data_IF_658159061032
#
_entry.id   IF_658159061032
#
_cell.length_a   1.000
_cell.length_b   1.000
_cell.length_c   1.000
_cell.angle_alpha   90.00
_cell.angle_beta   90.00
_cell.angle_gamma   90.00
#
_symmetry.space_group_name_H-M   'P 1'
#
loop_
_entity.id
_entity.type
_entity.pdbx_description
1 polymer ?
#
# COMPACT_ATOMS: atom_id res chain seq x y z
N UNK A 1 -30.49 37.38 8.94
CA UNK A 1 -31.03 37.11 10.35
C UNK A 1 -32.07 35.87 10.49
N UNK A 2 -31.51 34.85 11.54
CA UNK A 2 -32.48 33.88 12.52
C UNK A 2 -33.63 33.18 11.76
N UNK A 3 -32.77 31.83 12.04
CA UNK A 3 -32.19 30.99 12.63
C UNK A 3 -33.17 30.81 14.02
N UNK A 4 -33.52 29.73 14.15
CA UNK A 4 -34.39 28.67 15.50
C UNK A 4 -34.48 27.41 14.84
N UNK A 5 -33.76 26.45 14.69
CA UNK A 5 -33.67 25.36 15.90
C UNK A 5 -34.79 25.26 16.59
N UNK A 6 -35.68 23.79 16.38
CA UNK A 6 -35.85 23.45 16.92
C UNK A 6 -35.60 21.90 17.83
N UNK A 7 -35.43 22.30 19.23
CA UNK A 7 -34.54 21.86 20.17
C UNK A 7 -35.91 20.12 20.43
N UNK A 8 -35.09 19.45 20.72
CA UNK A 8 -35.34 18.22 21.49
C UNK A 8 -35.65 18.29 22.99
N UNK A 9 -37.09 17.89 23.48
CA UNK A 9 -36.78 17.79 24.71
C UNK A 9 -37.92 17.11 25.43
N UNK A 10 -37.98 15.15 25.04
CA UNK A 10 -38.65 14.35 25.83
C UNK A 10 -37.93 14.36 27.42
N UNK A 11 -38.05 14.63 28.42
CA UNK A 11 -38.19 14.25 29.76
C UNK A 11 -39.06 13.38 30.23
N UNK A 12 -39.14 12.38 31.09
CA UNK A 12 -39.92 11.47 31.53
C UNK A 12 -38.92 11.00 32.43
N UNK A 13 -39.03 11.84 33.52
CA UNK A 13 -38.61 11.16 35.36
C UNK A 13 -40.32 10.02 35.39
N UNK A 14 -40.00 8.72 35.81
CA UNK A 14 -41.18 7.86 36.89
C UNK A 14 -40.24 7.50 37.36
N UNK A 15 -40.66 7.86 38.59
CA UNK A 15 -40.65 7.34 39.94
C UNK A 15 -41.75 6.85 40.42
N UNK A 16 -41.79 5.28 41.20
CA UNK A 16 -42.49 4.37 41.62
C UNK A 16 -42.49 2.72 41.57
N UNK A 17 -42.18 2.98 43.12
CA UNK A 17 -42.16 1.51 43.13
C UNK A 17 -43.21 0.42 43.23
N UNK A 18 -42.72 -0.90 43.03
CA UNK A 18 -43.51 -1.50 43.67
C UNK A 18 -42.98 -3.37 43.82
N UNK A 19 -42.71 -3.11 44.85
CA UNK A 19 -42.26 -4.62 45.84
C UNK A 19 -42.79 -5.39 45.39
N UNK A 20 -42.78 -7.16 44.41
CA UNK A 20 -43.35 -8.42 44.39
C UNK A 20 -41.89 -9.16 44.25
N UNK A 21 -41.32 -10.17 45.22
CA UNK A 21 -40.72 -11.28 45.33
C UNK A 21 -41.27 -12.13 44.27
N UNK A 22 -40.70 -12.58 43.18
CA UNK A 22 -40.57 -13.82 42.51
C UNK A 22 -39.50 -14.31 41.54
N UNK A 23 -39.43 -15.98 41.73
CA UNK A 23 -38.09 -16.70 41.85
C UNK A 23 -37.39 -16.53 40.20
N UNK A 24 -36.08 -15.85 41.16
CA UNK A 24 -34.95 -16.01 39.71
C UNK A 24 -35.30 -17.66 39.05
N UNK A 25 -36.18 -17.45 38.10
CA UNK A 25 -35.38 -18.22 37.12
C UNK A 25 -34.35 -17.49 36.10
N UNK A 26 -33.10 -18.12 36.38
CA UNK A 26 -32.20 -17.63 35.10
C UNK A 26 -32.37 -18.06 33.99
N UNK A 27 -33.11 -17.51 32.82
CA UNK A 27 -33.08 -17.24 31.60
C UNK A 27 -32.22 -17.11 31.22
N UNK A 28 -31.43 -17.76 30.78
CA UNK A 28 -30.06 -17.29 29.95
C UNK A 28 -30.45 -16.56 29.48
N UNK A 29 -29.82 -15.27 29.16
CA UNK A 29 -29.81 -14.08 28.04
C UNK A 29 -28.50 -14.82 27.60
N UNK A 30 -28.60 -15.54 26.33
CA UNK A 30 -28.00 -16.01 25.52
C UNK A 30 -26.73 -14.41 25.19
N UNK A 31 -26.01 -14.19 26.04
CA UNK A 31 -25.24 -13.78 25.50
C UNK A 31 -24.39 -13.91 24.14
N UNK A 32 -24.50 -12.90 23.22
CA UNK A 32 -23.83 -13.21 21.79
C UNK A 32 -22.41 -13.11 21.82
N UNK A 33 -22.09 -15.48 22.10
CA UNK A 33 -20.95 -15.69 22.44
C UNK A 33 -20.44 -15.09 21.28
N UNK A 34 -19.99 -13.83 20.19
CA UNK A 34 -18.80 -13.61 19.52
C UNK A 34 -17.42 -13.89 20.25
N UNK A 35 -17.18 -14.66 20.77
CA UNK A 35 -15.75 -15.48 21.02
C UNK A 35 -14.66 -14.71 20.03
N UNK A 36 -13.87 -13.67 20.66
CA UNK A 36 -12.59 -13.50 19.85
C UNK A 36 -12.10 -14.58 19.42
N UNK A 37 -11.36 -13.77 18.12
CA UNK A 37 -10.64 -15.21 16.65
C UNK A 37 -9.72 -15.42 17.81
N UNK A 38 -9.02 -16.70 18.32
CA UNK A 38 -8.37 -16.82 19.30
C UNK A 38 -6.93 -17.27 18.70
N UNK A 39 -7.03 -16.61 17.27
CA UNK A 39 -5.79 -17.67 16.36
C UNK A 39 -4.98 -16.59 16.40
N UNK A 40 -3.50 -17.27 16.36
CA UNK A 40 -2.20 -16.61 16.62
C UNK A 40 -2.54 -15.36 15.16
N UNK A 41 -1.99 -14.08 15.21
CA UNK A 41 -1.90 -13.24 14.44
C UNK A 41 -0.81 -12.97 13.77
N UNK A 42 -0.76 -13.55 12.39
CA UNK A 42 0.15 -13.12 11.90
C UNK A 42 0.99 -12.24 10.87
N UNK A 43 0.29 -10.86 11.65
CA UNK A 43 0.65 -9.01 11.47
C UNK A 43 1.70 -9.24 12.77
N UNK A 44 1.39 -10.04 13.94
CA UNK A 44 2.23 -9.78 14.82
C UNK A 44 4.20 -9.88 14.51
N UNK A 45 4.26 -11.03 14.04
CA UNK A 45 6.19 -11.67 13.14
C UNK A 45 6.43 -10.08 12.48
N UNK A 46 4.95 -9.48 11.76
CA UNK A 46 5.27 -8.04 10.73
C UNK A 46 6.27 -7.26 10.87
N UNK A 47 5.04 -6.88 12.33
CA UNK A 47 5.12 -5.99 13.34
C UNK A 47 6.81 -5.76 13.46
N UNK A 48 7.08 -6.55 14.51
CA UNK A 48 8.21 -6.95 15.10
C UNK A 48 9.45 -6.93 14.59
N UNK A 49 9.34 -7.96 13.28
CA UNK A 49 10.35 -7.71 12.07
C UNK A 49 10.61 -6.51 11.89
N UNK A 50 9.51 -5.61 11.27
CA UNK A 50 9.84 -3.86 11.02
C UNK A 50 10.61 -2.76 12.25
N UNK A 51 10.39 -3.56 13.19
CA UNK A 51 11.28 -2.82 14.32
C UNK A 51 12.47 -2.85 14.45
N UNK A 52 12.61 -4.25 14.48
CA UNK A 52 14.41 -5.07 14.68
C UNK A 52 15.11 -4.35 13.39
N UNK A 53 14.86 -3.75 12.09
CA UNK A 53 15.06 -3.44 11.50
C UNK A 53 15.40 -2.15 11.10
N UNK A 54 14.32 -1.27 12.24
CA UNK A 54 14.84 0.08 12.27
C UNK A 54 16.17 0.27 13.35
N UNK A 55 15.53 -0.62 14.33
CA UNK A 55 16.99 -0.76 15.59
C UNK A 55 18.32 -0.78 14.97
N UNK A 56 18.52 -2.34 13.89
CA UNK A 56 19.38 -2.31 13.05
C UNK A 56 20.24 -1.36 12.25
N UNK A 57 19.46 -0.94 11.71
CA UNK A 57 19.42 0.78 10.98
C UNK A 57 19.72 1.90 12.04
N UNK A 58 19.25 2.24 13.22
CA UNK A 58 19.73 2.85 13.74
C UNK A 58 20.98 2.69 14.27
N UNK A 59 21.69 1.75 14.70
CA UNK A 59 22.57 1.09 15.60
C UNK A 59 23.69 1.35 14.62
N UNK A 60 23.93 0.81 13.04
CA UNK A 60 24.42 1.32 12.08
C UNK A 60 24.63 2.86 11.84
N UNK A 61 24.29 3.50 11.92
CA UNK A 61 24.28 5.18 11.64
C UNK A 61 24.39 5.59 10.54
N UNK A 62 24.50 6.75 9.94
CA UNK A 62 24.60 7.80 8.67
C UNK A 62 23.42 7.63 8.11
N UNK A 63 23.23 8.67 7.52
CA UNK A 63 21.93 9.23 6.35
C UNK A 63 21.06 8.02 6.08
N UNK A 64 21.75 6.87 4.61
CA UNK A 64 21.49 5.53 4.43
C UNK A 64 20.26 4.86 5.46
N UNK A 65 21.37 4.45 6.37
CA UNK A 65 20.58 4.16 7.50
C UNK A 65 19.46 4.70 8.48
N UNK A 66 19.59 5.70 8.28
CA UNK A 66 18.80 6.87 9.13
C UNK A 66 17.16 6.78 7.98
N UNK A 67 17.65 6.91 7.51
CA UNK A 67 15.96 6.66 6.16
C UNK A 67 15.19 5.31 6.43
N UNK A 68 16.17 4.33 5.89
CA UNK A 68 15.79 2.94 6.40
C UNK A 68 15.09 2.68 7.75
N UNK A 69 16.05 3.50 8.96
CA UNK A 69 14.99 3.18 9.71
C UNK A 69 13.84 4.28 10.14
N UNK A 70 13.75 5.24 10.16
CA UNK A 70 12.50 6.39 9.38
C UNK A 70 11.36 5.34 8.63
N UNK A 71 11.81 4.53 7.87
CA UNK A 71 10.69 4.11 6.79
C UNK A 71 10.15 2.48 7.73
N UNK A 72 11.16 1.67 8.26
CA UNK A 72 10.61 0.67 8.92
C UNK A 72 10.14 0.57 10.15
N UNK A 73 10.39 1.87 10.87
CA UNK A 73 9.86 2.42 12.27
C UNK A 73 8.16 2.74 11.89
N UNK A 74 8.00 3.69 11.09
CA UNK A 74 6.35 3.83 10.61
C UNK A 74 5.50 2.99 9.74
N UNK A 75 6.43 1.86 9.39
CA UNK A 75 6.09 0.68 9.06
C UNK A 75 5.69 -0.21 9.81
N UNK A 76 6.09 -0.28 11.10
CA UNK A 76 5.83 -1.46 12.18
C UNK A 76 4.88 -0.48 13.49
N UNK A 77 4.75 0.62 13.21
CA UNK A 77 3.62 1.19 14.23
C UNK A 77 2.17 0.89 13.15
N UNK A 78 2.67 1.20 12.10
CA UNK A 78 1.38 0.80 11.02
C UNK A 78 0.84 -0.44 11.23
N UNK A 79 1.62 -1.32 11.39
CA UNK A 79 1.03 -2.89 11.64
C UNK A 79 0.70 -3.41 12.58
N UNK A 80 1.57 -2.43 13.56
CA UNK A 80 1.13 -2.81 15.08
C UNK A 80 -0.29 -2.59 15.43
N UNK A 81 -0.73 -1.02 15.44
CA UNK A 81 -1.93 -0.95 15.18
C UNK A 81 -2.54 -1.78 14.62
N UNK A 82 -3.00 -2.26 13.44
CA UNK A 82 -3.57 -3.10 13.07
C UNK A 82 -3.43 -4.29 13.72
N UNK A 83 -2.65 -4.80 14.25
CA UNK A 83 -2.62 -6.24 15.35
C UNK A 83 -2.77 -5.96 16.76
N UNK A 84 -3.36 -4.60 16.96
CA UNK A 84 -3.83 -3.90 18.30
C UNK A 84 -5.04 -3.96 18.21
N UNK A 85 -5.72 -3.63 16.85
CA UNK A 85 -7.12 -3.64 16.85
C UNK A 85 -8.13 -4.78 16.59
N UNK A 86 -6.81 -5.82 15.97
CA UNK A 86 -7.53 -7.61 16.13
C UNK A 86 -7.50 -8.04 16.98
N UNK A 87 -6.97 -7.34 18.45
CA UNK A 87 -6.96 -8.34 19.66
C UNK A 87 -6.48 -9.31 19.01
N UNK A 88 -6.48 -10.54 18.73
CA UNK A 88 -5.42 -11.77 18.27
C UNK A 88 -4.01 -12.21 19.54
N UNK A 89 -3.85 -12.85 19.91
CA UNK A 89 -2.87 -13.82 20.61
C UNK A 89 -1.43 -13.29 19.27
N UNK A 90 -0.32 -12.58 19.82
CA UNK A 90 0.37 -12.86 18.49
C UNK A 90 1.28 -14.04 18.19
N UNK A 91 1.18 -14.09 17.45
CA UNK A 91 2.28 -15.44 16.61
C UNK A 91 3.60 -15.66 17.00
N UNK A 92 4.11 -16.48 17.07
CA UNK A 92 5.69 -16.52 17.18
C UNK A 92 6.24 -15.56 16.25
N UNK A 93 7.24 -14.48 16.86
CA UNK A 93 8.42 -14.31 15.83
C UNK A 93 9.37 -15.38 15.29
N UNK A 94 9.94 -15.05 14.52
CA UNK A 94 10.88 -15.97 13.45
C UNK A 94 12.22 -15.22 14.16
N UNK A 95 13.06 -16.07 14.05
CA UNK A 95 14.69 -15.38 14.42
C UNK A 95 14.61 -14.63 13.09
N UNK A 96 15.69 -13.77 13.47
CA UNK A 96 15.83 -12.29 12.55
C UNK A 96 17.75 -12.02 12.74
N UNK A 97 18.36 -12.80 11.70
CA UNK A 97 20.02 -12.19 11.53
C UNK A 97 20.42 -11.39 11.92
N UNK A 98 21.25 -10.81 12.46
CA UNK A 98 21.87 -9.60 12.62
C UNK A 98 21.90 -8.67 11.52
N UNK A 99 21.66 -7.65 11.96
CA UNK A 99 22.21 -6.93 9.99
C UNK A 99 23.07 -6.01 10.37
N UNK A 100 24.28 -6.12 10.04
CA UNK A 100 25.85 -5.22 10.47
C UNK A 100 26.89 -4.24 9.38
N UNK A 101 25.70 -4.35 8.56
CA UNK A 101 25.74 -3.79 7.04
C UNK A 101 24.80 -3.36 6.17
N UNK A 102 24.86 -2.76 5.56
CA UNK A 102 23.55 -2.38 4.33
C UNK A 102 23.26 -3.73 3.43
N UNK A 103 24.27 -4.23 3.31
CA UNK A 103 23.56 -5.40 2.38
C UNK A 103 22.93 -6.36 3.29
N UNK A 104 23.08 -6.23 4.63
CA UNK A 104 22.17 -7.30 5.22
C UNK A 104 21.22 -6.58 5.77
N UNK A 105 21.09 -5.65 6.00
CA UNK A 105 19.95 -4.59 5.98
C UNK A 105 18.88 -4.69 4.79
N UNK A 106 19.60 -5.13 3.03
CA UNK A 106 18.98 -5.41 2.47
C UNK A 106 18.08 -6.36 2.23
N UNK A 107 18.99 -7.52 2.80
CA UNK A 107 18.42 -8.76 3.00
C UNK A 107 17.06 -9.20 3.55
N UNK A 108 17.09 -8.38 4.79
CA UNK A 108 16.22 -8.58 5.70
C UNK A 108 14.66 -7.80 5.38
N UNK A 109 15.15 -6.57 4.22
CA UNK A 109 14.10 -5.59 3.50
C UNK A 109 13.46 -6.24 3.21
N UNK A 110 14.12 -7.66 1.78
CA UNK A 110 13.64 -8.34 0.90
C UNK A 110 12.90 -9.41 1.39
N UNK A 111 13.70 -10.11 2.63
CA UNK A 111 13.00 -10.94 3.44
C UNK A 111 11.13 -10.43 4.01
N UNK A 112 10.88 -9.54 4.75
CA UNK A 112 10.33 -8.88 4.57
C UNK A 112 9.04 -8.56 3.98
N UNK A 113 9.49 -8.08 2.45
CA UNK A 113 8.79 -8.38 1.30
C UNK A 113 8.09 -9.51 1.08
N UNK A 114 9.08 -10.34 1.19
CA UNK A 114 8.40 -11.54 0.78
C UNK A 114 7.56 -12.23 1.50
N UNK A 115 7.75 -12.07 3.10
CA UNK A 115 6.70 -12.25 4.14
C UNK A 115 5.35 -11.75 4.01
N UNK A 116 5.55 -10.35 3.86
CA UNK A 116 4.16 -9.41 3.50
C UNK A 116 3.61 -10.13 2.29
N UNK A 117 4.35 -10.40 1.45
CA UNK A 117 3.47 -10.85 -0.14
C UNK A 117 2.62 -12.39 0.33
N UNK A 118 3.57 -13.36 1.09
CA UNK A 118 2.85 -14.16 0.99
C UNK A 118 1.99 -14.45 2.20
N UNK A 119 1.64 -13.49 2.94
CA UNK A 119 0.30 -13.71 4.14
C UNK A 119 -0.77 -12.68 2.65
N UNK A 120 -1.19 -11.91 1.91
CA UNK A 120 -1.85 -10.96 1.49
C UNK A 120 -2.86 -12.53 0.94
N UNK A 121 -2.48 -13.36 0.19
CA UNK A 121 -4.02 -14.21 -0.56
C UNK A 121 -5.16 -14.83 0.70
N UNK A 122 -4.11 -14.37 1.99
CA UNK A 122 -5.11 -15.22 3.99
C UNK A 122 -5.56 -13.81 4.61
N UNK A 123 -6.02 -12.72 4.27
CA UNK A 123 -5.88 -11.50 4.92
C UNK A 123 -7.31 -11.01 4.69
N UNK A 124 -7.66 -10.21 4.98
CA UNK A 124 -8.70 -9.31 4.95
C UNK A 124 -8.50 -8.24 4.12
N UNK A 125 -9.48 -7.40 3.13
CA UNK A 125 -8.96 -6.84 2.14
C UNK A 125 -7.91 -5.72 2.84
N UNK A 126 -8.45 -4.73 3.69
CA UNK A 126 -7.47 -4.05 4.90
C UNK A 126 -6.14 -4.28 5.00
N UNK A 127 -5.94 -5.46 5.18
CA UNK A 127 -4.93 -6.18 6.13
C UNK A 127 -3.65 -6.59 5.14
N UNK A 128 -4.51 -7.13 3.33
CA UNK A 128 -3.91 -6.96 1.86
C UNK A 128 -3.46 -6.00 1.84
N UNK A 129 -4.10 -4.45 1.84
CA UNK A 129 -3.65 -3.06 1.10
C UNK A 129 -2.39 -3.30 2.48
N UNK A 130 -2.64 -3.18 3.49
CA UNK A 130 -1.24 -2.96 4.62
C UNK A 130 -0.15 -3.45 4.08
N UNK A 131 -0.25 -4.74 3.93
CA UNK A 131 0.93 -5.84 3.73
C UNK A 131 1.55 -5.75 2.41
N UNK A 132 0.52 -4.92 1.22
CA UNK A 132 0.98 -4.46 -0.18
C UNK A 132 2.20 -3.31 0.44
N UNK A 133 1.95 -2.67 1.05
CA UNK A 133 2.47 -1.02 1.31
C UNK A 133 3.64 -1.55 2.24
N UNK A 134 3.53 -2.59 2.83
CA UNK A 134 4.58 -3.11 3.79
C UNK A 134 6.19 -3.73 2.66
N UNK A 135 5.36 -4.59 2.06
CA UNK A 135 6.03 -4.49 0.36
C UNK A 135 6.50 -4.22 -0.31
N UNK A 136 5.95 -3.02 -0.63
CA UNK A 136 6.39 -1.63 -1.37
C UNK A 136 6.76 -1.32 -0.97
N UNK A 137 7.13 -0.63 0.52
CA UNK A 137 7.89 0.34 1.06
C UNK A 137 8.92 -0.47 1.69
N UNK A 138 9.34 -1.97 1.33
CA UNK A 138 10.27 -2.34 1.62
C UNK A 138 11.70 -2.06 0.19
N UNK A 139 10.45 -2.31 -1.10
CA UNK A 139 11.17 -2.54 -2.20
C UNK A 139 11.48 -1.05 -2.25
N UNK A 140 10.93 0.05 -2.20
CA UNK A 140 11.19 1.85 -1.76
C UNK A 140 12.47 1.66 -1.22
N UNK A 141 12.73 1.13 0.02
CA UNK A 141 13.71 0.73 1.12
C UNK A 141 15.10 0.60 -0.07
N UNK A 142 14.91 -0.72 -0.63
CA UNK A 142 15.58 -1.40 -1.73
C UNK A 142 16.78 -0.37 -2.54
N UNK A 143 15.47 0.39 -3.41
CA UNK A 143 15.91 1.53 -4.26
C UNK A 143 16.53 2.50 -3.77
N UNK A 144 16.85 2.67 -2.46
CA UNK A 144 17.54 3.89 -1.69
C UNK A 144 18.91 4.16 -2.72
N UNK A 145 19.90 2.93 -2.30
CA UNK A 145 21.07 2.74 -2.72
C UNK A 145 21.62 1.28 -2.91
N UNK A 146 22.55 1.20 -3.99
CA UNK A 146 22.98 0.02 -4.41
C UNK A 146 23.55 -0.91 -3.50
N UNK A 147 24.09 -0.61 -2.40
CA UNK A 147 24.91 -1.41 -1.10
C UNK A 147 23.37 -1.80 -0.18
N UNK A 148 22.25 -1.59 -0.69
CA UNK A 148 21.27 -2.20 0.07
C UNK A 148 20.69 -3.64 -0.78
N UNK A 149 21.47 -4.07 -2.20
CA UNK A 149 21.34 -4.48 -3.24
C UNK A 149 19.94 -3.71 -4.05
N UNK A 150 19.56 -4.82 -5.03
CA UNK A 150 18.22 -4.17 -5.95
C UNK A 150 16.83 -4.14 -5.26
N UNK A 151 15.97 -4.21 -5.64
CA UNK A 151 15.08 -4.76 -5.55
C UNK A 151 14.66 -6.01 -6.41
N UNK A 152 13.66 -6.72 -6.03
CA UNK A 152 13.52 -8.13 -7.61
C UNK A 152 12.79 -6.91 -8.23
N UNK A 153 13.34 -7.99 -10.01
CA UNK A 153 12.85 -7.17 -11.34
C UNK A 153 11.33 -8.05 -11.52
N UNK A 154 10.39 -6.85 -11.75
CA UNK A 154 8.97 -6.86 -11.94
C UNK A 154 8.99 -7.67 -12.70
N UNK A 155 7.82 -8.45 -12.58
CA UNK A 155 7.25 -9.53 -14.06
C UNK A 155 5.73 -9.18 -13.37
N UNK A 156 5.02 -8.64 -14.72
CA UNK A 156 3.31 -8.50 -15.25
C UNK A 156 3.01 -9.28 -15.63
N UNK A 157 3.05 -10.46 -15.34
CA UNK A 157 1.86 -11.68 -15.99
C UNK A 157 0.82 -11.22 -16.16
N UNK A 158 0.19 -11.03 -17.07
CA UNK A 158 -1.20 -10.66 -17.46
C UNK A 158 -2.25 -11.63 -17.21
N UNK A 159 -2.91 -11.31 -16.25
CA UNK A 159 -3.82 -12.24 -15.58
C UNK A 159 -4.73 -12.81 -16.49
N UNK A 160 -5.65 -13.71 -16.65
CA UNK A 160 -6.72 -14.41 -16.90
C UNK A 160 -7.88 -14.61 -15.74
N UNK A 161 -8.63 -13.45 -15.05
CA UNK A 161 -9.79 -13.57 -14.34
C UNK A 161 -11.28 -14.43 -14.93
N UNK A 162 -11.25 -14.50 -16.30
CA UNK A 162 -12.87 -14.46 -16.51
C UNK A 162 -13.54 -13.79 -16.21
N UNK A 163 -14.82 -14.67 -15.48
CA UNK A 163 -16.04 -14.07 -15.29
C UNK A 163 -15.81 -13.85 -13.77
N UNK A 164 -14.71 -14.22 -12.76
CA UNK A 164 -14.43 -13.44 -11.71
C UNK A 164 -14.51 -12.26 -11.26
N UNK A 165 -14.15 -11.09 -12.05
CA UNK A 165 -14.29 -10.09 -11.18
C UNK A 165 -15.50 -9.50 -11.64
N UNK A 166 -15.47 -8.86 -10.40
CA UNK A 166 -16.76 -8.18 -9.70
C UNK A 166 -17.46 -6.89 -10.51
N UNK A 167 -18.36 -5.97 -10.35
CA UNK A 167 -18.04 -4.64 -11.09
C UNK A 167 -17.46 -4.13 -10.28
N UNK A 168 -17.30 -3.94 -9.00
CA UNK A 168 -16.37 -3.16 -8.00
C UNK A 168 -14.51 -3.13 -8.44
N UNK A 169 -14.41 -4.73 -9.00
CA UNK A 169 -13.01 -4.75 -9.28
C UNK A 169 -12.61 -4.43 -10.40
N UNK A 170 -13.62 -4.93 -11.63
CA UNK A 170 -13.47 -4.19 -12.93
C UNK A 170 -13.45 -2.39 -12.75
N UNK A 171 -14.18 -1.99 -12.06
CA UNK A 171 -13.75 -0.33 -11.81
C UNK A 171 -12.49 -0.25 -11.19
N UNK A 172 -12.30 -0.72 -10.33
CA UNK A 172 -10.70 -0.32 -9.37
C UNK A 172 -9.55 -0.43 -10.77
N UNK A 173 -9.77 -1.93 -11.47
CA UNK A 173 -8.57 -2.18 -12.48
C UNK A 173 -8.92 -1.03 -13.55
N UNK A 174 -9.89 -0.18 -14.18
CA UNK A 174 -9.91 0.48 -14.98
C UNK A 174 -9.43 1.72 -14.59
N UNK A 175 -9.60 2.15 -13.36
CA UNK A 175 -8.61 2.94 -12.84
C UNK A 175 -7.50 2.78 -12.29
N UNK A 176 -6.77 1.70 -12.12
CA UNK A 176 -5.05 1.75 -12.54
C UNK A 176 -4.75 1.76 -13.62
N UNK A 177 -5.62 1.12 -15.06
CA UNK A 177 -5.29 1.53 -16.14
C UNK A 177 -5.39 2.77 -16.50
N UNK A 178 -6.19 3.68 -16.24
CA UNK A 178 -6.29 4.70 -16.24
C UNK A 178 -5.07 5.84 -15.75
N UNK A 179 -4.22 5.58 -14.61
CA UNK A 179 -3.66 5.85 -13.86
C UNK A 179 -1.61 5.51 -14.85
N UNK A 180 -2.07 4.27 -15.60
CA UNK A 180 -1.04 4.07 -16.16
C UNK A 180 -0.99 4.86 -17.79
N UNK A 181 -2.16 5.17 -18.11
CA UNK A 181 -2.41 5.67 -19.15
C UNK A 181 -1.74 7.25 -18.87
N UNK A 182 -2.19 7.62 -17.59
CA UNK A 182 -1.72 8.88 -17.08
C UNK A 182 -0.21 9.17 -17.14
N UNK A 183 0.28 8.36 -16.53
CA UNK A 183 1.98 8.25 -16.08
C UNK A 183 2.58 7.98 -16.81
N UNK A 184 2.21 7.33 -18.50
CA UNK A 184 2.74 7.13 -19.82
C UNK A 184 3.03 8.43 -20.75
N UNK A 185 1.44 9.14 -20.18
CA UNK A 185 1.90 10.68 -20.88
C UNK A 185 2.57 11.44 -20.48
N UNK A 186 2.45 11.53 -18.79
CA UNK A 186 3.23 12.24 -18.15
C UNK A 186 4.89 11.74 -18.44
N UNK A 187 5.27 10.93 -18.23
CA UNK A 187 6.98 10.73 -19.19
C UNK A 187 7.10 11.30 -20.68
N UNK A 188 6.21 10.58 -21.59
CA UNK A 188 6.13 11.63 -22.75
C UNK A 188 6.53 13.71 -22.88
N UNK A 189 5.50 13.98 -21.69
CA UNK A 189 5.34 15.33 -21.61
C UNK A 189 7.22 16.00 -20.96
N UNK A 190 7.39 15.25 -19.84
CA UNK A 190 8.65 15.65 -19.05
C UNK A 190 9.64 15.50 -19.86
N UNK A 191 9.82 14.35 -21.10
CA UNK A 191 11.34 14.41 -21.71
C UNK A 191 11.79 15.41 -22.09
N UNK A 192 10.64 16.85 -22.54
CA UNK A 192 11.13 18.34 -23.05
C UNK A 192 11.75 18.96 -22.30
N UNK A 193 11.65 18.39 -20.71
CA UNK A 193 12.10 19.61 -19.73
C UNK A 193 12.84 19.18 -18.42
N UNK A 194 12.95 17.55 -19.05
CA UNK A 194 14.06 16.99 -17.95
C UNK A 194 15.45 17.25 -18.07
N UNK A 195 16.73 16.96 -17.56
CA UNK A 195 18.15 17.03 -17.81
C UNK A 195 18.32 15.29 -18.35
N UNK A 196 19.35 15.06 -19.65
CA UNK A 196 19.55 13.78 -20.04
C UNK A 196 20.00 12.55 -19.25
N UNK A 197 20.19 13.27 -18.00
CA UNK A 197 19.91 12.06 -16.96
C UNK A 197 19.08 11.24 -16.61
N UNK A 198 18.04 11.55 -16.91
CA UNK A 198 16.88 11.03 -16.57
C UNK A 198 16.25 9.99 -17.72
N UNK A 199 17.16 10.20 -18.90
CA UNK A 199 16.38 9.64 -20.14
C UNK A 199 16.90 8.08 -19.65
N UNK A 200 17.91 7.45 -19.25
CA UNK A 200 17.81 6.16 -19.08
C UNK A 200 16.51 5.26 -17.95
N UNK A 201 16.21 6.33 -16.78
CA UNK A 201 15.34 6.16 -16.14
C UNK A 201 13.58 6.02 -16.53
N UNK A 202 13.54 6.91 -17.82
CA UNK A 202 12.17 6.87 -18.09
C UNK A 202 12.24 6.36 -19.07
N UNK A 203 13.46 5.82 -20.14
CA UNK A 203 12.87 4.73 -20.43
C UNK A 203 13.03 3.21 -20.20
N UNK A 204 13.38 2.96 -19.15
CA UNK A 204 13.40 2.12 -18.61
C UNK A 204 11.86 1.80 -17.58
N UNK A 205 11.20 2.83 -16.86
CA UNK A 205 10.04 2.99 -16.40
C UNK A 205 8.69 3.13 -17.41
N UNK A 206 8.90 3.61 -19.01
CA UNK A 206 8.10 3.90 -19.70
C UNK A 206 7.76 2.33 -20.29
N UNK A 207 9.01 1.24 -19.72
CA UNK A 207 8.57 -0.21 -20.36
C UNK A 207 7.83 -0.91 -19.14
N UNK A 208 8.69 -0.53 -18.32
CA UNK A 208 7.35 -1.38 -16.96
C UNK A 208 6.22 -1.20 -16.80
N UNK A 209 5.81 0.53 -17.29
CA UNK A 209 4.48 1.10 -17.44
C UNK A 209 3.56 0.78 -18.33
N UNK A 210 3.99 0.00 -19.83
CA UNK A 210 3.80 -0.63 -20.83
C UNK A 210 3.35 -2.02 -20.26
N UNK A 211 3.79 -2.44 -19.63
CA UNK A 211 3.75 -3.94 -19.40
C UNK A 211 2.36 -3.69 -18.41
N UNK A 212 2.59 -3.01 -17.40
CA UNK A 212 1.34 -3.31 -16.73
C UNK A 212 0.15 -3.02 -17.21
N UNK A 213 0.43 -1.87 -17.89
CA UNK A 213 -0.93 -1.25 -18.98
C UNK A 213 -1.65 -2.57 -19.66
N UNK A 214 -0.70 -3.43 -20.42
CA UNK A 214 -1.03 -4.45 -21.27
C UNK A 214 -1.50 -5.57 -20.44
N UNK A 215 -0.77 -6.07 -19.35
CA UNK A 215 -1.50 -6.25 -18.40
C UNK A 215 -2.55 -6.18 -18.02
N UNK A 216 -2.95 -5.44 -17.33
CA UNK A 216 -4.35 -4.61 -17.03
C UNK A 216 -5.24 -4.76 -17.88
N UNK A 217 -4.99 -4.30 -19.76
CA UNK A 217 -5.99 -4.42 -20.42
C UNK A 217 -6.41 -5.76 -20.70
N UNK A 218 -5.53 -6.92 -20.85
CA UNK A 218 -5.63 -8.43 -21.18
C UNK A 218 -6.71 -9.02 -19.69
N UNK A 219 -5.93 -8.56 -18.44
CA UNK A 219 -7.30 -8.69 -17.68
C UNK A 219 -8.84 -8.36 -17.95
N UNK A 220 -8.80 -6.73 -17.99
CA UNK A 220 -10.38 -6.42 -18.21
C UNK A 220 -11.15 -6.94 -19.66
N UNK A 221 -10.05 -7.26 -20.61
CA UNK A 221 -10.72 -7.78 -21.90
C UNK A 221 -11.03 -9.33 -21.63
N UNK A 222 -10.24 -10.31 -20.50
CA UNK A 222 -10.32 -11.41 -20.28
C UNK A 222 -12.02 -11.27 -19.68
N UNK A 223 -12.18 -10.55 -18.76
CA UNK A 223 -13.43 -10.09 -18.20
C UNK A 223 -14.79 -10.16 -18.46
N UNK A 224 -14.22 -10.02 -20.22
CA UNK A 224 -16.06 -9.51 -20.68
C UNK A 224 -15.84 -7.81 -20.74
N UNK A 225 -15.16 -7.31 -20.41
CA UNK A 225 -14.93 -5.56 -19.93
C UNK A 225 -14.63 -5.10 -21.29
N UNK A 226 -14.63 -3.62 -21.55
CA UNK A 226 -13.78 -2.81 -22.72
C UNK A 226 -12.99 -1.75 -22.00
N UNK A 227 -11.71 -1.79 -22.07
CA UNK A 227 -10.21 -1.61 -21.66
C UNK A 227 -11.01 -0.08 -21.71
N UNK A 228 -11.16 1.03 -20.28
CA UNK A 228 -10.89 2.86 -21.09
C UNK A 228 -9.63 3.15 -21.71
N UNK A 229 -10.24 3.84 -22.53
CA UNK A 229 -8.77 4.34 -23.58
C UNK A 229 -8.17 5.49 -23.21
N UNK A 230 -6.52 5.84 -23.57
CA UNK A 230 -5.94 6.65 -23.15
C UNK A 230 -6.55 7.70 -23.62
N UNK A 231 -6.39 9.23 -22.83
CA UNK A 231 -6.71 10.45 -22.83
C UNK A 231 -5.95 11.08 -24.07
N UNK A 232 -6.55 12.25 -24.94
CA UNK A 232 -5.28 12.51 -25.47
C UNK A 232 -4.23 13.89 -24.81
N UNK A 233 -4.86 14.05 -23.62
CA UNK A 233 -3.87 14.59 -22.65
C UNK A 233 -4.76 14.58 -21.01
N UNK A 234 -3.79 14.95 -20.15
CA UNK A 234 -4.07 14.16 -18.31
C UNK A 234 -3.65 15.83 -18.21
N UNK A 235 -4.59 16.51 -16.85
CA UNK A 235 -3.93 17.09 -15.86
C UNK A 235 -3.03 16.89 -15.33
N UNK A 236 -1.95 17.63 -15.00
CA UNK A 236 -0.97 17.65 -14.07
C UNK A 236 -0.86 18.70 -12.81
N UNK A 237 -0.67 18.07 -11.32
CA UNK A 237 -1.02 18.52 -10.36
C UNK A 237 -0.81 20.26 -10.42
N UNK A 238 0.64 20.58 -11.40
CA UNK A 238 0.60 21.87 -11.59
C UNK A 238 1.33 22.12 -13.14
N UNK A 239 1.11 23.07 -13.78
CA UNK A 239 1.98 22.77 -15.01
C UNK A 239 3.43 22.78 -15.10
N UNK A 240 3.24 21.79 -15.45
CA UNK A 240 4.95 21.85 -16.42
C UNK A 240 5.52 22.70 -17.08
N UNK A 241 6.62 23.43 -16.87
CA UNK A 241 7.16 24.38 -17.55
C UNK A 241 8.46 24.66 -17.64
N UNK A 242 9.51 23.88 -16.52
CA UNK A 242 10.72 23.64 -16.04
C UNK A 242 11.16 22.56 -15.91
N UNK A 243 12.82 21.91 -15.69
CA UNK A 243 12.59 20.85 -15.33
C UNK A 243 12.38 20.44 -13.61
N UNK A 244 12.22 21.47 -12.61
CA UNK A 244 11.57 21.43 -11.42
C UNK A 244 10.47 21.03 -11.33
N UNK A 245 9.32 21.61 -11.50
CA UNK A 245 7.79 21.07 -12.37
C UNK A 245 7.89 20.04 -12.94
N UNK A 246 8.79 19.22 -14.11
CA UNK A 246 9.13 17.81 -14.74
C UNK A 246 9.31 16.79 -13.44
N UNK A 247 10.18 17.46 -12.82
CA UNK A 247 10.22 16.20 -11.55
C UNK A 247 9.38 16.13 -10.92
N UNK A 248 8.59 16.95 -10.33
CA UNK A 248 7.44 17.23 -9.81
C UNK A 248 6.11 16.56 -10.17
N UNK A 249 6.30 16.41 -11.42
CA UNK A 249 4.90 15.48 -12.20
C UNK A 249 5.43 13.92 -12.48
N UNK A 250 6.68 13.59 -12.79
CA UNK A 250 7.10 12.46 -12.95
C UNK A 250 6.93 11.78 -11.37
N UNK A 251 7.09 12.11 -10.33
CA UNK A 251 6.65 12.23 -9.19
C UNK A 251 5.30 11.96 -8.54
N UNK A 252 4.65 12.72 -9.11
CA UNK A 252 2.96 12.88 -8.74
C UNK A 252 2.59 11.73 -9.64
N UNK A 253 3.05 11.50 -11.02
CA UNK A 253 1.89 10.20 -11.71
C UNK A 253 2.84 8.77 -10.90
N UNK A 254 4.20 8.63 -10.60
CA UNK A 254 4.42 7.62 -10.10
C UNK A 254 3.44 7.26 -8.38
N UNK A 255 3.52 8.64 -7.95
CA UNK A 255 2.78 8.17 -6.58
C UNK A 255 1.44 7.90 -6.69
N UNK A 256 0.81 8.31 -8.03
CA UNK A 256 -0.86 8.02 -8.26
C UNK A 256 -1.03 6.88 -8.71
N UNK A 257 -0.12 5.84 -9.80
CA UNK A 257 0.10 4.70 -10.21
C UNK A 257 -0.21 3.59 -8.89
N UNK A 258 1.28 3.84 -7.52
CA UNK A 258 0.92 3.45 -6.63
C UNK A 258 -0.32 3.42 -5.82
N UNK A 259 -0.86 4.61 -5.74
CA UNK A 259 -2.44 4.77 -4.88
C UNK A 259 -3.34 4.15 -5.79
N UNK A 260 -3.52 3.61 -6.87
CA UNK A 260 -4.41 3.03 -7.86
C UNK A 260 -4.20 1.76 -7.48
N UNK A 261 -3.18 1.24 -7.93
CA UNK A 261 -2.76 -0.18 -7.73
C UNK A 261 -3.07 -0.55 -6.15
N UNK A 262 -3.11 0.00 -5.17
CA UNK A 262 -3.43 -0.26 -4.09
C UNK A 262 -4.67 -0.13 -3.64
N UNK A 263 -5.64 0.23 -4.33
CA UNK A 263 -7.32 0.27 -4.13
C UNK A 263 -7.59 -0.80 -4.82
N UNK A 264 -6.54 -1.10 -6.37
CA UNK A 264 -7.33 -2.73 -6.78
C UNK A 264 -6.82 -3.62 -5.33
N UNK A 265 -5.54 -3.44 -5.00
CA UNK A 265 -5.48 -4.96 -3.58
C UNK A 265 -6.23 -4.79 -2.98
N UNK A 266 -7.03 -3.28 -2.38
CA UNK A 266 -8.11 -3.57 -1.34
C UNK A 266 -9.74 -3.89 -1.81
N UNK A 267 -9.72 -4.11 -3.21
CA UNK A 267 -10.91 -4.07 -3.88
C UNK A 267 -11.10 -5.53 -4.45
N UNK A 268 -10.15 -5.74 -4.81
CA UNK A 268 -10.09 -7.03 -5.82
C UNK A 268 -9.75 -8.79 -5.08
N UNK A 269 -10.56 -9.48 -4.98
CA UNK A 269 -10.22 -10.84 -4.40
C UNK A 269 -9.49 -12.55 -5.37
N UNK A 270 -9.78 -11.40 -6.48
CA UNK A 270 -8.83 -12.67 -7.60
C UNK A 270 -7.46 -12.87 -7.56
N UNK A 271 -7.14 -13.88 -7.10
CA UNK A 271 -5.70 -13.78 -6.94
C UNK A 271 -4.94 -13.79 -8.12
N UNK A 272 -4.88 -13.72 -9.20
CA UNK A 272 -4.40 -13.45 -10.35
C UNK A 272 -3.77 -11.96 -10.63
N UNK A 273 -4.94 -10.79 -10.58
CA UNK A 273 -4.93 -9.52 -10.54
C UNK A 273 -4.69 -9.20 -9.24
N UNK A 274 -4.97 -9.57 -8.02
CA UNK A 274 -3.71 -9.19 -7.27
C UNK A 274 -2.64 -8.92 -6.83
N UNK A 275 -1.92 -9.91 -7.34
CA UNK A 275 -0.62 -10.34 -8.41
C UNK A 275 0.18 -9.63 -8.39
N UNK A 276 -0.60 -9.06 -9.63
CA UNK A 276 -0.32 -8.06 -10.66
C UNK A 276 -0.67 -7.03 -9.68
N UNK A 277 -1.60 -6.52 -9.32
CA UNK A 277 -1.25 -5.42 -8.55
C UNK A 277 -0.37 -4.99 -7.92
N UNK A 278 0.22 -6.56 -6.46
CA UNK A 278 1.23 -6.17 -5.62
C UNK A 278 2.53 -5.81 -6.49
N UNK A 279 3.08 -6.72 -7.83
CA UNK A 279 4.17 -6.60 -8.30
C UNK A 279 4.12 -4.87 -8.79
N UNK A 280 3.09 -4.70 -9.22
CA UNK A 280 3.02 -3.32 -9.97
C UNK A 280 3.29 -1.91 -8.79
N UNK A 281 2.68 -1.90 -7.49
CA UNK A 281 2.53 -1.21 -6.51
C UNK A 281 4.28 -1.47 -5.73
N UNK A 282 5.06 -2.43 -5.90
CA UNK A 282 6.31 -2.59 -5.20
C UNK A 282 7.09 -2.15 -6.74
N UNK A 283 6.88 -2.18 -8.01
CA UNK A 283 7.68 -0.96 -9.27
C UNK A 283 7.60 0.04 -8.65
N UNK A 284 6.38 0.82 -8.88
CA UNK A 284 6.38 1.82 -8.92
C UNK A 284 6.94 2.96 -7.51
N UNK A 285 6.89 1.59 -6.20
CA UNK A 285 7.40 2.18 -4.90
C UNK A 285 9.28 2.61 -5.28
N UNK A 286 9.64 1.62 -5.90
CA UNK A 286 11.00 1.35 -6.14
C UNK A 286 11.41 2.67 -6.94
N UNK A 287 10.35 2.73 -7.93
CA UNK A 287 11.23 3.77 -9.15
C UNK A 287 10.14 5.39 -8.77
N UNK A 288 9.58 5.55 -7.46
CA UNK A 288 9.40 6.48 -7.12
C UNK A 288 10.35 6.86 -6.35
N UNK A 289 11.28 5.98 -5.22
CA UNK A 289 12.25 6.57 -4.83
C UNK A 289 13.61 6.95 -5.52
N UNK A 290 13.03 6.52 -6.46
CA UNK A 290 14.39 7.01 -7.17
C UNK A 290 14.32 8.28 -8.12
N UNK A 291 12.85 8.67 -8.32
CA UNK A 291 12.96 9.97 -8.87
C UNK A 291 13.05 11.24 -7.76
N UNK A 292 12.49 10.44 -6.73
CA UNK A 292 12.72 11.20 -5.17
C UNK A 292 13.91 11.28 -5.18
N UNK A 293 15.27 10.56 -5.13
CA UNK A 293 16.74 10.91 -5.23
C UNK A 293 17.31 11.70 -5.86
N UNK A 294 16.87 11.35 -7.27
CA UNK A 294 17.30 12.55 -8.23
C UNK A 294 16.46 14.03 -8.64
N UNK A 295 15.60 13.91 -7.38
CA UNK A 295 14.53 15.63 -7.21
C UNK A 295 15.25 16.11 -5.83
N UNK A 296 16.58 15.67 -5.41
CA UNK A 296 16.18 15.91 -3.74
C UNK A 296 15.31 15.80 -3.17
N UNK A 297 14.47 14.89 -3.44
CA UNK A 297 12.81 15.46 -2.35
C UNK A 297 13.39 14.13 -0.96
N UNK A 298 12.70 14.65 -0.09
CA UNK A 298 12.84 13.56 1.76
C UNK A 298 12.04 13.45 2.07
N UNK A 299 11.50 12.20 3.02
CA UNK A 299 12.34 11.13 2.82
C UNK A 299 11.97 10.74 1.51
N UNK A 300 13.49 10.09 0.68
CA UNK A 300 12.99 10.05 -0.27
C UNK A 300 12.57 8.41 -0.73
N UNK A 301 12.93 7.14 0.11
CA UNK A 301 11.63 5.86 0.14
C UNK A 301 10.46 6.63 1.02
N UNK A 302 9.39 6.17 0.97
CA UNK A 302 7.99 6.63 1.32
C UNK A 302 7.77 4.87 1.79
N UNK A 303 7.46 4.88 3.32
CA UNK A 303 6.62 4.02 4.06
C UNK A 303 5.86 3.44 3.76
N UNK A 304 5.24 4.08 2.75
CA UNK A 304 3.75 3.81 2.38
C UNK A 304 2.72 3.15 3.54
N UNK A 305 2.43 3.90 5.02
CA UNK A 305 1.49 3.35 5.70
C UNK A 305 0.09 4.42 5.51
N UNK A 306 -0.61 3.36 4.80
CA UNK A 306 -1.68 3.82 3.96
C UNK A 306 -2.50 5.29 4.42
N UNK A 307 -2.03 6.27 3.62
CA UNK A 307 -2.87 7.61 3.26
C UNK A 307 -4.29 7.46 3.76
N UNK A 308 -4.78 7.80 4.77
CA UNK A 308 -6.06 7.94 4.69
C UNK A 308 -6.74 8.81 3.08
N UNK A 309 -7.37 8.31 2.58
CA UNK A 309 -8.21 9.32 1.87
C UNK A 309 -9.08 10.28 2.58
#
# INVERSE_FOLDING_TARGET
MLGVQVGRRDVLRWSGTALLTMPFALSAVSACSGGYDDSPDPLAPVAAAARADAEAAREMGGKLAEQIAELRAAQADAVQREVDRANRPPAPAGDRPPATSPKALGKRLRSAAEQAVGLIPRESRPRAGLLASVAAGCSAGLALDGSLGSPPAPRFAAPDPGDQLDEAAVQTLQDALAAEHATLWVFGLVTAFLPGSYDKGLRAATVEHRQRRDAAQAALISAGATPVLAETAYATPKPVKDDKSARAAVVAAETDAVAAWRVVIEHCDVAQVRSLAVAAMQASAARLTRWRLEAGMRPAALAMPGARS
#
